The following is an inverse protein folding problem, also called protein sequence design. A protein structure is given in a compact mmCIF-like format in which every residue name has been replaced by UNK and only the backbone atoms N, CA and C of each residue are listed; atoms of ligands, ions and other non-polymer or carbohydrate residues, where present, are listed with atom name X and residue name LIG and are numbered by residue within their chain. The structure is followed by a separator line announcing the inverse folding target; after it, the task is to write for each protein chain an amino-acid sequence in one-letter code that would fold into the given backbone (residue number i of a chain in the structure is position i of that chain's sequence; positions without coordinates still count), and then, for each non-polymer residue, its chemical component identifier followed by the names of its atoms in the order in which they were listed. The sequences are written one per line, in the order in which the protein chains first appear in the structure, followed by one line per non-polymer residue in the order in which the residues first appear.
data_IF_336962702623
#
_entry.id   IF_336962702623
#
_cell.length_a   1.000
_cell.length_b   1.000
_cell.length_c   1.000
_cell.angle_alpha   90.00
_cell.angle_beta   90.00
_cell.angle_gamma   90.00
#
_symmetry.space_group_name_H-M   'P 1'
#
loop_
_entity.id
_entity.type
_entity.pdbx_description
1 polymer ?
#
# COMPACT_ATOMS: atom_id res chain seq x y z
N UNK A 1 39.71 -8.06 -20.63
CA UNK A 1 38.75 -7.01 -20.68
C UNK A 1 37.13 -7.49 -20.68
N UNK A 2 36.89 -7.95 -22.09
CA UNK A 2 35.84 -7.67 -22.63
C UNK A 2 35.65 -9.29 -22.47
N UNK A 3 36.77 -10.69 -22.19
CA UNK A 3 36.10 -11.92 -22.21
C UNK A 3 36.17 -12.33 -20.20
N UNK A 4 36.36 -11.04 -19.58
CA UNK A 4 35.81 -11.25 -18.37
C UNK A 4 35.10 -10.61 -18.04
N UNK A 5 34.59 -9.72 -18.64
CA UNK A 5 32.98 -9.10 -18.27
C UNK A 5 31.98 -10.34 -19.14
N UNK A 6 31.86 -10.91 -20.16
CA UNK A 6 31.35 -11.77 -20.57
C UNK A 6 31.25 -13.40 -19.34
N UNK A 7 32.53 -13.94 -18.75
CA UNK A 7 32.40 -14.59 -17.93
C UNK A 7 31.29 -14.35 -16.41
N UNK A 8 31.73 -13.29 -16.57
CA UNK A 8 31.12 -12.16 -14.85
C UNK A 8 29.60 -12.49 -15.26
N UNK A 9 29.10 -12.13 -16.41
CA UNK A 9 27.99 -11.73 -17.08
C UNK A 9 27.14 -13.10 -17.04
N UNK A 10 27.80 -14.62 -17.48
CA UNK A 10 27.58 -15.44 -17.33
C UNK A 10 27.27 -16.11 -16.16
N UNK A 11 28.78 -15.81 -15.24
CA UNK A 11 28.65 -16.48 -14.22
C UNK A 11 27.50 -15.88 -12.95
N UNK A 12 27.19 -14.67 -13.06
CA UNK A 12 25.90 -14.06 -12.91
C UNK A 12 24.55 -14.36 -13.39
N UNK A 13 24.08 -14.94 -14.17
CA UNK A 13 22.72 -15.54 -14.95
C UNK A 13 23.54 -17.22 -14.20
N UNK A 14 24.16 -17.38 -14.54
CA UNK A 14 24.52 -18.74 -14.02
C UNK A 14 23.56 -19.55 -13.06
N UNK A 15 24.65 -18.58 -11.58
CA UNK A 15 23.93 -18.28 -10.31
C UNK A 15 22.26 -17.69 -10.03
N UNK A 16 21.89 -16.78 -11.04
CA UNK A 16 20.69 -16.95 -11.19
C UNK A 16 19.53 -17.85 -11.27
N UNK A 17 19.71 -18.73 -11.70
CA UNK A 17 19.37 -20.49 -12.17
C UNK A 17 18.82 -21.40 -10.83
N UNK A 18 20.17 -20.96 -9.39
CA UNK A 18 20.10 -21.63 -7.90
C UNK A 18 19.68 -20.92 -7.19
N UNK A 19 19.00 -20.15 -7.60
CA UNK A 19 18.08 -19.72 -6.61
C UNK A 19 16.49 -19.94 -6.17
N UNK A 20 16.63 -21.51 -5.41
CA UNK A 20 15.22 -22.27 -5.40
C UNK A 20 14.08 -21.74 -4.36
N UNK A 21 15.11 -21.09 -3.50
CA UNK A 21 14.34 -20.11 -2.40
C UNK A 21 15.03 -19.11 -2.11
N UNK A 22 14.37 -17.58 -2.57
CA UNK A 22 14.08 -16.40 -2.48
C UNK A 22 13.84 -16.80 -0.79
N UNK A 23 13.87 -16.29 0.16
CA UNK A 23 13.44 -16.07 1.62
C UNK A 23 13.01 -15.08 1.93
N UNK A 24 12.10 -14.80 1.46
CA UNK A 24 11.54 -13.14 1.99
C UNK A 24 11.15 -13.25 3.11
N UNK A 25 11.24 -12.26 3.80
CA UNK A 25 10.84 -11.95 5.27
C UNK A 25 9.46 -12.24 5.65
N UNK A 26 9.14 -13.46 6.14
CA UNK A 26 7.64 -13.86 6.23
C UNK A 26 7.34 -13.38 7.47
N UNK A 27 6.68 -12.03 7.98
CA UNK A 27 6.28 -11.81 8.79
C UNK A 27 4.90 -12.58 9.35
N UNK A 28 4.23 -12.36 8.29
CA UNK A 28 3.13 -13.21 8.70
C UNK A 28 2.93 -14.42 8.27
N UNK A 29 3.58 -15.25 7.30
CA UNK A 29 3.50 -16.16 6.75
C UNK A 29 4.08 -17.13 8.25
N UNK A 30 5.21 -16.84 9.29
CA UNK A 30 5.71 -17.41 10.43
C UNK A 30 4.15 -17.21 11.30
N UNK A 31 3.68 -16.71 11.32
CA UNK A 31 2.46 -16.32 12.51
C UNK A 31 1.53 -17.61 12.01
N UNK A 32 1.16 -17.96 11.10
CA UNK A 32 0.02 -18.80 10.42
C UNK A 32 0.62 -20.44 9.80
N UNK A 33 1.99 -20.09 9.67
CA UNK A 33 2.63 -21.15 9.78
C UNK A 33 2.62 -21.83 7.79
N UNK A 34 2.43 -20.95 7.20
CA UNK A 34 2.11 -21.13 5.96
C UNK A 34 3.59 -20.73 4.67
N UNK A 35 3.33 -20.80 3.48
CA UNK A 35 4.36 -20.81 2.44
C UNK A 35 4.09 -19.09 1.79
N UNK A 36 5.16 -18.95 1.68
CA UNK A 36 5.46 -16.89 1.43
C UNK A 36 4.16 -17.58 -0.36
N UNK A 37 4.60 -18.42 -0.69
CA UNK A 37 3.99 -18.54 -2.30
C UNK A 37 2.35 -18.82 -2.12
N UNK A 38 1.93 -19.68 -0.85
CA UNK A 38 0.36 -19.51 -0.58
C UNK A 38 -0.33 -18.17 -0.98
N UNK A 39 0.10 -16.71 -0.58
CA UNK A 39 -0.20 -15.60 -0.84
C UNK A 39 0.31 -14.70 -2.08
N UNK A 40 1.71 -15.35 -2.36
CA UNK A 40 2.16 -14.46 -3.35
C UNK A 40 2.62 -14.73 -4.77
N UNK A 41 2.14 -14.33 -5.65
CA UNK A 41 2.36 -14.81 -6.83
C UNK A 41 4.16 -14.07 -7.09
N UNK A 42 4.96 -14.08 -8.42
CA UNK A 42 6.24 -13.07 -8.58
C UNK A 42 5.58 -11.19 -8.35
N UNK A 43 6.54 -10.85 -7.44
CA UNK A 43 6.60 -9.32 -7.18
C UNK A 43 6.35 -8.56 -8.85
N UNK A 44 5.61 -8.02 -8.39
CA UNK A 44 4.28 -6.95 -7.19
C UNK A 44 3.25 -8.15 -6.69
N UNK A 45 2.96 -9.09 -7.24
CA UNK A 45 1.49 -9.31 -7.40
C UNK A 45 1.03 -10.27 -6.48
N UNK A 46 -0.17 -10.14 -5.65
CA UNK A 46 -0.79 -11.70 -5.10
C UNK A 46 -1.89 -12.10 -5.69
N UNK A 47 -1.56 -13.37 -4.95
CA UNK A 47 -2.94 -14.50 -5.35
C UNK A 47 -3.97 -13.93 -4.64
N UNK A 48 -5.36 -14.92 -5.08
CA UNK A 48 -6.11 -14.06 -4.72
C UNK A 48 -6.12 -14.34 -2.95
N UNK A 49 -5.96 -15.42 -2.93
CA UNK A 49 -5.76 -15.61 -1.13
C UNK A 49 -5.27 -15.07 -0.62
N UNK A 50 -3.77 -14.34 -1.01
CA UNK A 50 -3.10 -12.97 -0.54
C UNK A 50 -3.73 -11.86 -0.33
N UNK A 51 -4.66 -11.38 -1.70
CA UNK A 51 -5.28 -10.79 -1.63
C UNK A 51 -6.24 -10.38 -0.52
N UNK A 52 -7.07 -11.62 -0.34
CA UNK A 52 -7.91 -11.79 1.01
C UNK A 52 -7.57 -11.75 2.28
N UNK A 53 -6.51 -12.20 2.22
CA UNK A 53 -5.31 -11.70 3.48
C UNK A 53 -5.28 -10.26 3.84
N UNK A 54 -4.89 -9.62 3.02
CA UNK A 54 -4.80 -7.95 2.75
C UNK A 54 -5.98 -7.38 3.44
N UNK A 55 -6.98 -8.04 2.79
CA UNK A 55 -8.10 -7.51 2.52
C UNK A 55 -8.89 -7.33 4.01
N UNK A 56 -8.55 -8.48 4.83
CA UNK A 56 -9.01 -9.15 6.04
C UNK A 56 -8.37 -7.84 7.59
N UNK A 57 -7.38 -7.21 6.73
CA UNK A 57 -6.38 -6.39 7.59
C UNK A 57 -5.27 -7.40 7.82
N UNK A 58 -4.83 -7.77 7.38
CA UNK A 58 -4.06 -9.46 8.12
C UNK A 58 -4.12 -9.99 9.09
N UNK A 59 -5.67 -10.26 8.72
CA UNK A 59 -6.08 -11.55 9.94
C UNK A 59 -6.59 -12.85 8.83
N UNK A 60 -5.64 -13.59 9.57
CA UNK A 60 -6.64 -15.68 8.78
C UNK A 60 -7.50 -15.98 10.09
N UNK A 61 -8.79 -14.78 9.83
CA UNK A 61 -9.66 -15.45 11.12
C UNK A 61 -10.24 -16.85 11.62
N UNK A 62 -9.96 -17.69 10.65
CA UNK A 62 -10.06 -19.03 10.81
C UNK A 62 -8.81 -20.15 11.27
N UNK A 63 -7.75 -19.44 11.41
CA UNK A 63 -6.05 -20.07 11.49
C UNK A 63 -5.99 -19.34 13.00
N UNK A 64 -6.25 -18.35 13.70
CA UNK A 64 -6.40 -17.74 14.51
C UNK A 64 -6.06 -19.06 15.73
N UNK A 65 -4.91 -19.27 16.57
CA UNK A 65 -5.21 -20.38 17.42
C UNK A 65 -4.58 -19.75 18.86
N UNK A 66 -4.65 -20.47 19.95
CA UNK A 66 -4.38 -19.94 21.39
C UNK A 66 -2.87 -19.32 21.34
N UNK A 67 -2.19 -20.66 20.68
CA UNK A 67 -0.86 -20.47 19.93
C UNK A 67 0.02 -19.18 19.73
N UNK A 68 -1.09 -18.63 19.22
CA UNK A 68 -0.21 -17.46 18.22
C UNK A 68 -0.68 -16.12 19.58
N UNK A 69 -0.72 -16.54 20.62
CA UNK A 69 -0.91 -15.47 21.50
C UNK A 69 -0.36 -16.24 23.26
N UNK A 70 -0.44 -15.45 23.77
CA UNK A 70 0.24 -15.48 25.52
C UNK A 70 -1.02 -15.12 26.09
N UNK A 71 -1.49 -15.84 27.15
CA UNK A 71 -2.24 -16.34 28.14
C UNK A 71 -1.90 -15.69 28.97
N UNK A 72 -2.31 -14.56 29.58
CA UNK A 72 -2.05 -14.10 30.83
C UNK A 72 -3.17 -13.81 32.13
N UNK A 73 -3.87 -14.97 31.91
CA UNK A 73 -4.77 -15.06 32.34
C UNK A 73 -6.35 -14.42 32.74
N UNK A 74 -6.41 -13.32 31.75
CA UNK A 74 -7.07 -12.52 31.16
C UNK A 74 -7.83 -13.46 30.01
N UNK A 75 -9.13 -13.24 30.05
CA UNK A 75 -9.68 -14.14 28.94
C UNK A 75 -9.84 -13.04 27.68
N UNK A 76 -10.13 -11.24 28.23
CA UNK A 76 -10.14 -10.35 27.47
C UNK A 76 -8.92 -10.45 26.59
N UNK A 77 -7.83 -10.71 27.36
CA UNK A 77 -6.55 -9.43 27.01
C UNK A 77 -5.61 -10.87 25.64
N UNK A 78 -5.50 -9.82 24.57
CA UNK A 78 -5.36 -10.75 23.25
C UNK A 78 -3.47 -10.08 23.10
N UNK A 79 -2.85 -10.74 24.08
CA UNK A 79 -1.01 -10.35 23.77
C UNK A 79 -0.61 -11.24 22.67
N UNK A 80 -0.72 -10.94 21.33
CA UNK A 80 -0.02 -11.55 20.16
C UNK A 80 1.51 -11.66 21.46
N UNK A 81 2.24 -12.90 20.63
CA UNK A 81 2.79 -13.89 21.04
C UNK A 81 4.40 -13.10 20.43
N UNK A 82 4.44 -12.51 19.24
CA UNK A 82 5.24 -12.35 17.96
C UNK A 82 4.90 -10.67 17.65
N UNK A 83 5.45 -9.96 17.63
CA UNK A 83 5.33 -8.69 16.76
C UNK A 83 5.96 -9.07 15.62
N UNK A 84 4.80 -8.96 14.49
CA UNK A 84 5.22 -9.28 12.99
C UNK A 84 6.17 -7.56 12.59
N UNK A 85 7.25 -8.09 12.28
CA UNK A 85 8.38 -6.92 11.53
C UNK A 85 9.23 -7.90 10.70
N UNK A 86 9.58 -6.73 9.41
CA UNK A 86 10.19 -7.21 8.32
C UNK A 86 10.60 -5.77 7.59
N UNK A 87 11.53 -6.03 7.17
CA UNK A 87 12.28 -4.64 6.22
C UNK A 87 12.55 -4.83 4.63
N UNK A 88 12.33 -4.35 4.66
CA UNK A 88 12.48 -4.20 2.58
C UNK A 88 13.79 -3.30 2.34
N UNK A 89 14.52 -4.08 1.44
CA UNK A 89 15.69 -3.52 0.94
C UNK A 89 15.13 -3.18 -0.90
N UNK A 90 15.54 -1.96 -1.70
CA UNK A 90 14.92 -1.91 -2.74
C UNK A 90 16.75 -1.80 -2.94
N UNK A 91 17.14 -1.62 -4.04
CA UNK A 91 18.30 -1.17 -4.96
C UNK A 91 18.21 -1.09 -6.40
N UNK A 92 18.83 0.11 -6.61
CA UNK A 92 18.70 0.43 -7.93
C UNK A 92 19.94 0.91 -8.93
N UNK A 93 20.17 0.34 -10.33
CA UNK A 93 21.27 0.42 -11.16
C UNK A 93 20.93 1.64 -11.50
N UNK A 94 21.87 2.61 -12.29
CA UNK A 94 21.59 3.04 -13.51
C UNK A 94 22.37 3.59 -14.62
N UNK A 95 22.19 3.55 -15.45
CA UNK A 95 23.56 3.70 -16.98
C UNK A 95 22.61 4.45 -16.99
N UNK A 96 23.49 5.89 -17.39
CA UNK A 96 23.18 7.30 -18.44
C UNK A 96 24.28 7.30 -19.43
N UNK A 97 23.93 7.71 -20.82
CA UNK A 97 24.98 8.06 -21.61
C UNK A 97 24.36 9.50 -22.01
N UNK A 98 26.27 10.32 -21.87
CA UNK A 98 26.48 11.66 -21.85
C UNK A 98 26.27 12.06 -20.73
N UNK A 99 26.49 11.22 -19.29
CA UNK A 99 27.42 12.31 -18.10
C UNK A 99 28.35 11.92 -17.23
N UNK A 100 29.33 12.89 -16.90
CA UNK A 100 30.98 12.04 -16.26
C UNK A 100 30.56 11.12 -15.38
N UNK A 101 29.42 10.53 -14.67
CA UNK A 101 29.61 9.00 -14.09
C UNK A 101 28.46 8.69 -15.03
N UNK A 102 28.69 7.54 -15.83
CA UNK A 102 27.68 6.53 -16.81
C UNK A 102 26.95 5.93 -16.05
N UNK A 103 27.55 5.05 -15.05
CA UNK A 103 26.87 4.03 -13.97
C UNK A 103 27.19 4.69 -12.90
N UNK A 104 25.86 4.35 -12.11
CA UNK A 104 25.30 4.42 -10.81
C UNK A 104 24.96 3.46 -9.56
N UNK A 105 25.32 2.63 -8.53
CA UNK A 105 24.69 2.00 -8.37
C UNK A 105 23.60 2.41 -6.53
N UNK A 106 23.21 2.65 -7.48
CA UNK A 106 22.10 3.50 -6.27
C UNK A 106 21.20 2.22 -5.58
N UNK A 107 21.95 2.00 -4.35
CA UNK A 107 21.84 0.99 -3.43
C UNK A 107 22.31 1.18 -1.76
N UNK A 108 20.92 1.17 -0.91
CA UNK A 108 20.17 1.05 -0.86
C UNK A 108 19.40 2.27 -1.55
N UNK A 109 18.34 2.01 -2.60
CA UNK A 109 17.30 3.10 -3.20
C UNK A 109 16.25 3.58 -1.85
N UNK A 110 15.79 2.19 -1.38
CA UNK A 110 15.15 2.38 -0.23
C UNK A 110 15.58 2.01 0.84
N UNK A 111 14.66 1.89 2.07
CA UNK A 111 14.76 1.16 3.09
C UNK A 111 13.15 1.40 3.68
N UNK A 112 12.21 -0.14 4.08
CA UNK A 112 11.31 0.30 4.57
C UNK A 112 11.08 -0.85 5.90
N UNK A 113 10.75 -0.52 7.12
CA UNK A 113 10.48 -1.15 8.09
C UNK A 113 8.93 -1.06 8.29
N UNK A 114 8.61 -2.67 7.82
CA UNK A 114 7.38 -2.70 7.66
C UNK A 114 6.39 -3.99 9.13
N UNK A 115 5.44 -3.50 9.63
CA UNK A 115 4.73 -4.41 10.42
C UNK A 115 3.13 -4.11 9.80
N UNK A 116 2.68 -5.08 10.24
CA UNK A 116 1.03 -5.43 10.38
C UNK A 116 0.46 -6.80 10.74
N UNK A 117 -0.76 -7.15 11.10
CA UNK A 117 -1.21 -8.36 11.47
C UNK A 117 -2.55 -7.82 12.93
N UNK A 118 -3.22 -9.19 13.46
CA UNK A 118 -3.81 -9.03 14.24
C UNK A 118 -3.73 -7.95 15.35
N UNK A 119 -4.15 -7.20 15.60
CA UNK A 119 -4.48 -6.25 17.31
C UNK A 119 -5.63 -7.36 17.81
N UNK A 120 -6.97 -7.63 17.51
CA UNK A 120 -7.73 -8.33 18.41
C UNK A 120 -8.59 -8.80 17.16
N UNK A 121 -9.65 -9.71 17.94
CA UNK A 121 -11.03 -10.39 16.61
C UNK A 121 -10.94 -9.70 15.71
N UNK A 122 -10.96 -9.60 14.58
CA UNK A 122 -11.48 -8.76 13.43
C UNK A 122 -10.95 -7.46 13.67
N UNK A 123 -9.68 -6.98 14.65
CA UNK A 123 -9.12 -5.69 14.33
C UNK A 123 -7.66 -6.04 14.14
N UNK A 124 -7.03 -5.33 12.75
CA UNK A 124 -5.45 -5.41 12.15
C UNK A 124 -5.12 -4.08 12.26
N UNK A 125 -3.73 -4.14 11.94
CA UNK A 125 -3.16 -3.10 11.65
C UNK A 125 -2.27 -3.31 10.78
N UNK A 126 -1.58 -2.14 10.58
CA UNK A 126 -0.54 -2.32 9.24
C UNK A 126 0.37 -0.45 9.45
N UNK A 127 1.71 -0.43 9.40
CA UNK A 127 2.39 0.65 9.55
C UNK A 127 3.51 0.47 8.53
N UNK A 128 4.06 1.78 8.17
CA UNK A 128 5.72 1.55 8.02
C UNK A 128 6.67 2.45 7.64
N UNK A 129 7.49 2.90 7.70
CA UNK A 129 8.67 3.55 7.93
C UNK A 129 9.44 3.51 6.63
N UNK A 130 9.75 4.71 5.52
CA UNK A 130 10.73 4.61 4.32
C UNK A 130 11.68 5.59 4.92
N UNK A 131 12.63 4.97 4.52
CA UNK A 131 14.54 5.77 4.69
C UNK A 131 14.72 5.99 3.05
N UNK A 132 14.81 6.80 2.70
CA UNK A 132 14.78 7.41 0.93
C UNK A 132 16.48 7.15 0.66
N UNK A 133 16.85 7.19 -0.01
CA UNK A 133 17.98 7.17 -0.99
C UNK A 133 18.61 8.79 -0.67
N UNK A 134 17.93 9.69 -0.59
CA UNK A 134 18.56 11.14 -0.65
C UNK A 134 18.86 11.41 1.18
N UNK A 135 18.96 10.49 1.54
CA UNK A 135 19.01 10.83 3.31
C UNK A 135 18.10 11.25 3.80
N UNK A 136 17.06 11.18 2.87
CA UNK A 136 15.72 11.58 4.08
C UNK A 136 15.61 10.73 4.70
N UNK A 137 14.49 11.23 5.89
CA UNK A 137 13.76 10.19 6.73
C UNK A 137 12.38 10.11 6.64
N UNK A 138 11.57 9.82 5.69
CA UNK A 138 10.26 10.17 5.21
C UNK A 138 9.35 9.99 6.18
N UNK A 139 9.58 9.25 7.68
CA UNK A 139 8.65 9.07 8.66
C UNK A 139 7.35 7.60 8.74
N UNK A 140 6.52 7.91 9.05
CA UNK A 140 5.40 6.77 8.64
C UNK A 140 5.09 7.70 7.64
N UNK A 141 4.34 6.33 6.85
CA UNK A 141 3.54 6.68 5.39
C UNK A 141 2.42 6.08 5.45
N UNK A 142 1.89 4.90 5.33
CA UNK A 142 0.67 4.32 6.01
C UNK A 142 0.97 4.25 7.51
N UNK A 143 0.16 3.95 8.50
CA UNK A 143 -0.41 3.11 9.97
C UNK A 143 -2.08 3.91 9.83
N UNK A 144 -2.49 2.87 9.97
CA UNK A 144 -4.08 2.28 10.16
C UNK A 144 -4.16 1.10 10.71
N UNK A 145 -5.24 1.55 11.79
CA UNK A 145 -6.11 0.25 12.13
C UNK A 145 -7.23 -0.31 11.13
N UNK A 146 -7.53 -1.52 11.28
CA UNK A 146 -8.60 -2.30 9.96
C UNK A 146 -9.04 -2.57 10.99
N UNK A 147 -10.90 -2.38 10.93
CA UNK A 147 -11.63 -3.18 11.62
C UNK A 147 -12.13 -3.92 10.57
N UNK A 148 -11.83 -5.36 10.47
CA UNK A 148 -12.59 -6.29 9.49
C UNK A 148 -13.91 -6.82 10.01
N UNK A 149 -14.91 -7.45 8.87
CA UNK A 149 -16.11 -7.65 9.64
C UNK A 149 -17.68 -6.96 10.19
N UNK A 150 -17.37 -5.61 10.55
CA UNK A 150 -17.95 -4.75 10.94
C UNK A 150 -19.48 -5.33 11.23
N UNK A 151 -20.26 -5.70 12.60
CA UNK A 151 -21.13 -5.98 12.73
C UNK A 151 -21.51 -7.69 11.98
N UNK A 152 -20.20 -8.59 11.83
CA UNK A 152 -20.78 -9.33 10.91
C UNK A 152 -21.13 -9.31 9.87
N UNK A 153 -21.06 -8.22 9.26
CA UNK A 153 -20.98 -8.06 7.62
C UNK A 153 -19.74 -7.65 6.94
N UNK A 154 -19.72 -7.58 5.55
CA UNK A 154 -18.62 -7.48 4.81
C UNK A 154 -18.04 -6.24 4.70
N UNK A 155 -18.67 -5.16 5.58
CA UNK A 155 -18.36 -3.72 6.01
C UNK A 155 -17.16 -4.53 6.20
N UNK A 156 -15.78 -3.03 6.01
CA UNK A 156 -14.26 -2.86 6.34
C UNK A 156 -14.24 -1.54 6.73
N UNK A 157 -13.99 -1.16 7.47
CA UNK A 157 -13.23 0.56 8.11
C UNK A 157 -11.63 0.40 8.63
N UNK A 158 -11.27 1.34 7.70
CA UNK A 158 -9.70 1.36 7.69
C UNK A 158 -9.97 2.91 8.48
N UNK A 159 -9.04 2.88 9.79
CA UNK A 159 -9.09 4.55 10.26
C UNK A 159 -7.19 4.64 10.29
N UNK A 160 -6.37 5.69 10.05
CA UNK A 160 -5.25 6.43 10.06
C UNK A 160 -4.71 7.28 8.65
N UNK A 161 -3.46 7.10 8.13
CA UNK A 161 -2.89 7.92 7.45
C UNK A 161 -2.58 6.53 6.01
N UNK A 162 -3.04 6.55 5.05
CA UNK A 162 -3.32 5.42 3.63
C UNK A 162 -2.81 6.48 2.61
N UNK A 163 -2.70 5.83 1.50
CA UNK A 163 -2.89 6.36 0.07
C UNK A 163 -4.34 6.64 0.24
N UNK A 164 -4.68 7.59 -0.69
CA UNK A 164 -6.51 7.55 -1.62
C UNK A 164 -6.47 6.72 -2.75
N UNK A 165 -5.83 7.05 -3.69
CA UNK A 165 -5.56 5.86 -4.37
C UNK A 165 -5.33 4.52 -4.27
N UNK A 166 -5.35 3.69 -2.89
CA UNK A 166 -4.77 2.32 -2.70
C UNK A 166 -6.17 1.87 -3.53
N UNK A 167 -7.60 1.58 -3.42
CA UNK A 167 -8.84 1.40 -3.85
C UNK A 167 -8.31 0.84 -5.39
N UNK A 168 -7.33 1.84 -6.03
CA UNK A 168 -7.37 1.42 -7.53
C UNK A 168 -6.05 0.53 -7.49
N UNK A 169 -4.44 1.31 -7.59
CA UNK A 169 -3.68 0.44 -7.49
C UNK A 169 -2.36 0.62 -6.85
N UNK A 170 -2.52 -0.03 -5.49
CA UNK A 170 -1.22 0.36 -4.71
C UNK A 170 0.27 0.63 -5.33
N UNK A 171 0.34 2.52 -5.14
CA UNK A 171 1.59 2.78 -5.49
C UNK A 171 2.59 2.53 -5.02
N UNK A 172 3.08 1.84 -4.23
CA UNK A 172 3.96 1.24 -3.45
C UNK A 172 4.69 -0.25 -4.01
N UNK A 173 3.56 -0.54 -5.05
CA UNK A 173 3.87 -2.05 -5.17
C UNK A 173 4.10 -1.92 -7.30
N UNK A 174 4.25 -0.53 -7.52
CA UNK A 174 4.66 -0.29 -8.68
C UNK A 174 6.17 -0.95 -9.75
N UNK A 175 6.24 -1.16 -10.45
CA UNK A 175 7.52 -1.70 -11.03
C UNK A 175 8.41 -0.31 -11.94
N UNK A 176 7.68 0.63 -11.96
CA UNK A 176 8.83 2.12 -12.42
C UNK A 176 9.14 2.68 -11.86
N UNK A 177 10.35 3.09 -12.33
CA UNK A 177 11.73 3.58 -11.39
C UNK A 177 10.24 4.93 -10.98
N UNK A 178 9.90 5.41 -11.62
CA UNK A 178 9.05 7.04 -12.01
C UNK A 178 7.51 6.14 -11.24
N UNK A 179 7.22 7.46 -10.63
CA UNK A 179 6.24 7.26 -9.64
C UNK A 179 4.46 7.34 -10.73
N UNK A 180 3.30 6.97 -10.46
CA UNK A 180 2.34 7.07 -11.13
C UNK A 180 1.60 8.82 -10.94
N UNK A 181 1.96 9.28 -12.10
CA UNK A 181 2.57 11.16 -11.93
C UNK A 181 0.66 11.29 -11.80
N UNK A 182 -0.12 10.33 -12.33
CA UNK A 182 -1.59 11.08 -11.85
C UNK A 182 -2.40 11.05 -10.57
N UNK A 183 -1.87 10.26 -9.79
CA UNK A 183 -1.88 10.11 -8.49
C UNK A 183 -0.92 11.32 -7.52
N UNK A 184 -0.22 11.50 -8.36
CA UNK A 184 0.61 13.01 -7.53
C UNK A 184 0.67 14.52 -7.90
N UNK A 185 -0.15 14.18 -8.86
CA UNK A 185 -0.16 15.39 -10.02
C UNK A 185 -1.20 16.19 -8.93
N UNK A 186 -0.82 17.60 -9.17
CA UNK A 186 -1.14 18.71 -8.24
C UNK A 186 -2.06 19.48 -9.38
N UNK A 187 -3.35 19.79 -9.26
CA UNK A 187 -3.86 20.94 -10.51
C UNK A 187 -4.27 22.40 -9.71
N UNK A 188 -3.62 22.50 -10.56
CA UNK A 188 -3.52 24.43 -10.35
C UNK A 188 -2.65 24.80 -8.76
N UNK A 189 -3.30 25.70 -7.95
CA UNK A 189 -2.77 26.02 -6.49
C UNK A 189 -2.98 24.78 -5.92
N UNK A 190 -3.43 23.72 -5.88
CA UNK A 190 -4.08 22.35 -4.99
C UNK A 190 -2.94 21.66 -4.48
N UNK A 191 -2.52 21.78 -3.09
CA UNK A 191 -1.81 20.64 -2.04
C UNK A 191 -2.44 19.19 -2.18
N UNK A 192 -3.72 18.96 -2.29
CA UNK A 192 -4.33 17.71 -2.37
C UNK A 192 -3.72 17.18 -3.89
N UNK A 193 -3.53 15.78 -3.52
CA UNK A 193 -3.33 14.44 -4.73
C UNK A 193 -3.93 13.32 -4.34
N UNK A 194 -3.78 12.06 -4.97
CA UNK A 194 -4.08 10.79 -4.72
C UNK A 194 -3.34 10.33 -3.81
N UNK A 195 -2.31 10.51 -3.80
CA UNK A 195 -0.98 9.64 -2.73
C UNK A 195 -1.77 9.99 -0.85
N UNK A 196 -0.69 9.89 -0.49
CA UNK A 196 -1.41 9.76 1.58
C UNK A 196 -1.81 10.82 1.38
N UNK A 197 -3.09 10.30 2.69
CA UNK A 197 -3.66 11.42 3.65
C UNK A 197 -4.21 10.77 4.71
N UNK A 198 -4.98 11.69 5.74
CA UNK A 198 -5.46 10.56 6.51
C UNK A 198 -6.51 11.43 7.09
N UNK A 199 -7.29 10.13 7.33
CA UNK A 199 -8.86 9.95 7.30
C UNK A 199 -9.71 7.99 7.56
N UNK A 200 -10.75 8.06 6.87
CA UNK A 200 -11.37 6.90 6.89
C UNK A 200 -11.45 6.31 5.63
N UNK A 201 -11.29 5.15 5.27
CA UNK A 201 -12.03 4.45 4.35
C UNK A 201 -12.71 3.78 4.92
N UNK A 202 -13.93 2.89 4.13
CA UNK A 202 -15.09 2.29 4.18
C UNK A 202 -15.10 1.22 3.34
N UNK A 203 -14.97 0.20 3.15
CA UNK A 203 -14.62 -0.71 1.69
C UNK A 203 -16.09 -1.92 2.27
N UNK A 204 -16.92 -2.33 0.91
CA UNK A 204 -18.06 -3.06 0.92
C UNK A 204 -17.83 -3.89 0.29
N UNK A 205 -17.92 -5.51 -0.17
CA UNK A 205 -18.32 -6.27 -1.11
C UNK A 205 -19.61 -7.13 -1.17
N UNK A 206 -20.22 -7.03 -2.14
CA UNK A 206 -21.41 -7.80 -2.33
C UNK A 206 -21.05 -9.13 -3.21
N UNK A 207 -20.59 -10.28 -2.70
CA UNK A 207 -20.17 -11.08 -2.84
C UNK A 207 -21.18 -12.06 -3.76
N UNK A 208 -22.19 -11.71 -4.24
CA UNK A 208 -23.52 -12.59 -4.67
C UNK A 208 -23.33 -11.75 -6.30
N UNK A 209 -23.02 -10.06 -6.33
CA UNK A 209 -22.56 -10.03 -7.41
C UNK A 209 -20.92 -9.70 -8.19
N UNK A 210 -20.35 -10.18 -7.00
CA UNK A 210 -18.93 -9.34 -7.17
C UNK A 210 -18.52 -7.80 -7.31
N UNK A 211 -19.42 -7.23 -6.86
CA UNK A 211 -19.07 -5.66 -6.43
C UNK A 211 -18.85 -5.07 -5.36
N UNK A 212 -17.64 -3.94 -5.75
CA UNK A 212 -16.95 -3.50 -4.66
C UNK A 212 -17.11 -2.07 -4.42
N UNK A 213 -17.56 -1.18 -2.96
CA UNK A 213 -18.12 0.02 -3.03
C UNK A 213 -16.97 0.33 -2.07
N UNK A 214 -16.59 1.70 -2.54
CA UNK A 214 -15.50 1.70 -1.81
C UNK A 214 -15.71 3.38 -1.21
N UNK A 215 -15.82 3.63 -0.47
CA UNK A 215 -16.05 5.26 0.31
C UNK A 215 -14.73 5.45 0.80
N UNK A 216 -14.16 7.16 0.79
CA UNK A 216 -13.12 7.87 1.78
C UNK A 216 -13.34 9.12 1.75
N UNK A 217 -13.03 9.40 3.20
CA UNK A 217 -13.13 10.78 4.01
C UNK A 217 -12.01 11.00 4.31
N UNK A 218 -11.17 12.09 4.41
CA UNK A 218 -9.95 12.37 4.56
C UNK A 218 -9.89 13.70 5.14
N UNK A 219 -8.64 14.36 5.16
CA UNK A 219 -8.36 15.78 5.36
C UNK A 219 -8.29 16.81 3.83
N UNK A 220 -7.14 16.26 3.20
CA UNK A 220 -6.95 16.75 1.74
C UNK A 220 -5.68 17.14 1.70
N UNK A 221 -5.09 17.58 3.04
CA UNK A 221 -3.89 18.02 2.70
C UNK A 221 -2.75 17.19 3.17
N UNK A 222 -2.79 15.87 2.45
CA UNK A 222 -2.00 14.84 2.95
C UNK A 222 -1.24 14.64 4.43
N UNK A 223 0.09 13.36 4.48
CA UNK A 223 0.21 13.52 5.58
C UNK A 223 1.81 14.23 6.57
N UNK A 224 1.77 15.84 5.87
CA UNK A 224 2.45 16.96 6.16
C UNK A 224 2.39 16.77 7.97
N UNK A 225 3.36 17.86 8.01
CA UNK A 225 3.60 18.15 9.79
C UNK A 225 1.97 19.09 9.95
N UNK A 226 1.94 18.80 11.37
CA UNK A 226 0.76 19.63 12.00
C UNK A 226 1.15 20.91 12.26
N UNK A 227 0.24 21.42 12.23
CA UNK A 227 0.31 23.42 12.24
C UNK A 227 1.10 23.77 13.25
N UNK A 228 0.98 24.78 13.69
CA UNK A 228 1.46 25.75 15.57
C UNK A 228 0.59 25.00 17.04
N UNK A 229 -0.67 24.79 16.41
CA UNK A 229 -1.56 24.25 16.93
C UNK A 229 -1.90 22.86 17.14
N UNK A 230 -0.48 21.78 16.73
CA UNK A 230 -0.61 20.84 17.06
C UNK A 230 -2.01 19.99 16.33
N UNK A 231 -2.48 20.66 15.21
CA UNK A 231 -3.88 20.24 14.20
C UNK A 231 -3.40 19.55 12.89
N UNK A 232 -3.25 18.30 12.76
CA UNK A 232 -2.80 18.02 11.06
C UNK A 232 -3.72 18.45 10.12
N UNK A 233 -5.13 18.79 10.16
CA UNK A 233 -5.98 19.27 9.28
C UNK A 233 -5.87 20.93 9.17
N UNK A 234 -5.98 21.17 7.54
CA UNK A 234 -5.47 22.09 7.40
C UNK A 234 -6.65 23.29 7.40
N UNK A 235 -7.78 22.32 7.16
CA UNK A 235 -8.73 23.38 6.88
C UNK A 235 -10.41 22.66 7.69
N UNK A 236 -11.17 23.57 7.64
CA UNK A 236 -12.78 22.90 7.92
C UNK A 236 -13.33 21.83 6.53
N UNK A 237 -12.79 21.50 5.70
CA UNK A 237 -13.45 21.00 4.69
C UNK A 237 -12.64 19.58 4.45
N UNK A 238 -13.39 18.52 3.93
CA UNK A 238 -13.07 17.18 4.03
C UNK A 238 -13.03 16.64 2.43
N UNK A 239 -12.04 16.03 1.85
CA UNK A 239 -11.81 15.14 0.74
C UNK A 239 -13.12 14.15 0.58
N UNK A 240 -13.87 13.60 -0.37
CA UNK A 240 -14.68 12.19 -0.49
C UNK A 240 -13.79 11.91 -1.74
N UNK A 241 -13.86 10.07 -1.24
CA UNK A 241 -13.34 9.70 -2.70
C UNK A 241 -14.17 8.00 -2.98
N UNK A 242 -14.63 8.26 -3.72
CA UNK A 242 -15.55 6.93 -4.26
C UNK A 242 -15.38 5.64 -5.22
N UNK A 243 -15.58 4.86 -4.98
CA UNK A 243 -14.96 3.57 -6.67
C UNK A 243 -15.93 2.83 -6.29
N UNK A 244 -16.33 2.31 -7.10
CA UNK A 244 -17.67 1.26 -7.86
C UNK A 244 -16.97 0.82 -8.56
N UNK A 245 -16.77 -0.98 -8.45
CA UNK A 245 -16.35 -1.85 -9.36
C UNK A 245 -16.90 -2.84 -9.11
N UNK A 246 -16.73 -3.53 -10.45
CA UNK A 246 -18.08 -4.76 -10.79
C UNK A 246 -17.21 -5.79 -11.15
N UNK A 247 -16.81 -6.98 -10.72
CA UNK A 247 -15.88 -8.05 -11.37
C UNK A 247 -16.94 -8.63 -12.28
N UNK A 248 -16.31 -9.07 -13.25
CA UNK A 248 -17.04 -9.89 -14.78
C UNK A 248 -16.42 -11.53 -14.84
N UNK A 249 -16.87 -12.27 -13.77
CA UNK A 249 -16.68 -13.59 -13.90
C UNK A 249 -14.98 -13.61 -12.99
N UNK A 250 -14.09 -14.42 -14.14
CA UNK A 250 -12.77 -14.37 -13.61
C UNK A 250 -12.23 -13.98 -14.57
N UNK A 251 -12.62 -12.63 -15.74
CA UNK A 251 -11.59 -12.48 -16.93
C UNK A 251 -11.52 -10.83 -16.71
N UNK A 252 -12.59 -10.34 -15.41
CA UNK A 252 -11.30 -8.92 -15.14
C UNK A 252 -12.85 -8.45 -14.35
N UNK A 253 -12.75 -6.69 -14.51
CA UNK A 253 -13.57 -6.18 -13.80
C UNK A 253 -13.68 -4.80 -14.58
N UNK A 254 -14.69 -4.47 -14.13
CA UNK A 254 -14.94 -2.70 -15.06
C UNK A 254 -15.82 -1.95 -13.61
N UNK A 255 -15.28 -0.48 -13.58
CA UNK A 255 -15.49 0.64 -12.47
C UNK A 255 -15.39 1.94 -13.00
N UNK A 256 -15.36 2.93 -11.82
CA UNK A 256 -15.76 4.52 -11.34
C UNK A 256 -14.78 4.58 -10.34
N UNK A 257 -13.81 5.29 -10.50
CA UNK A 257 -13.07 5.92 -9.44
C UNK A 257 -13.50 7.74 -9.42
N UNK A 258 -14.30 8.09 -8.28
CA UNK A 258 -14.09 9.67 -8.61
C UNK A 258 -13.84 10.60 -6.34
N UNK A 259 -12.80 11.05 -7.08
CA UNK A 259 -12.61 12.07 -5.81
C UNK A 259 -12.85 13.67 -6.25
N UNK A 260 -13.52 13.87 -5.13
CA UNK A 260 -14.14 15.62 -4.98
C UNK A 260 -13.51 15.96 -3.50
N UNK A 261 -13.13 17.48 -3.43
CA UNK A 261 -12.76 18.09 -2.45
C UNK A 261 -12.93 19.39 -2.13
N UNK A 262 -12.52 20.16 -1.25
CA UNK A 262 -12.02 21.76 -1.14
C UNK A 262 -11.22 21.41 0.01
N UNK A 263 -10.24 22.87 -0.47
CA UNK A 263 -9.33 23.22 0.46
C UNK A 263 -9.09 24.53 0.40
N UNK A 264 -8.68 25.18 1.51
CA UNK A 264 -7.82 26.27 2.17
C UNK A 264 -6.42 26.50 1.73
N UNK A 265 -6.13 27.47 0.61
CA UNK A 265 -4.56 27.30 0.70
C UNK A 265 -4.41 28.74 0.78
N UNK A 266 -3.26 29.23 1.29
CA UNK A 266 -3.12 30.96 1.79
C UNK A 266 -1.73 30.78 0.53
N UNK A 267 -2.46 32.17 0.04
CA UNK A 267 -1.07 32.66 -1.02
C UNK A 267 -0.99 34.19 -0.81
N UNK A 268 -0.18 34.69 -0.03
CA UNK A 268 0.44 35.95 0.46
C UNK A 268 -0.50 36.24 1.48
N UNK A 269 -1.10 37.44 1.50
CA UNK A 269 -2.20 37.91 2.51
C UNK A 269 -3.85 37.16 2.22
N UNK A 270 -4.00 36.43 1.53
CA UNK A 270 -5.16 36.07 0.75
C UNK A 270 -5.75 34.57 0.59
N UNK A 271 -6.66 34.17 1.48
CA UNK A 271 -7.25 32.63 0.92
C UNK A 271 -7.63 32.47 0.18
N UNK A 272 -7.32 31.25 -0.62
CA UNK A 272 -8.00 30.67 -1.41
C UNK A 272 -8.76 29.64 -1.43
N UNK A 273 -9.61 29.74 -1.74
CA UNK A 273 -10.20 28.17 -1.63
C UNK A 273 -10.36 27.74 -3.12
N UNK A 274 -9.39 26.32 -2.43
CA UNK A 274 -9.48 25.19 -4.20
C UNK A 274 -10.50 24.39 -4.39
N UNK A 275 -11.18 24.17 -5.39
CA UNK A 275 -12.08 23.31 -5.90
C UNK A 275 -11.72 22.30 -6.40
N UNK A 276 -11.41 20.79 -5.98
CA UNK A 276 -10.76 19.53 -6.84
C UNK A 276 -11.47 18.53 -7.37
N UNK A 277 -11.41 17.73 -8.08
CA UNK A 277 -12.28 16.77 -8.54
C UNK A 277 -11.02 15.61 -9.39
N UNK A 278 -11.04 14.15 -8.97
CA UNK A 278 -9.98 13.60 -9.86
C UNK A 278 -11.52 12.39 -10.21
N UNK A 279 -11.00 12.26 -11.29
CA UNK A 279 -11.97 10.77 -11.77
C UNK A 279 -11.28 10.12 -12.74
N UNK A 280 -11.78 8.54 -12.77
CA UNK A 280 -11.43 7.78 -14.00
C UNK A 280 -12.14 6.59 -14.24
N UNK A 281 -11.87 5.81 -15.49
CA UNK A 281 -12.30 4.66 -15.56
C UNK A 281 -11.47 3.32 -14.41
N UNK A 282 -11.76 2.36 -14.12
CA UNK A 282 -11.07 1.38 -12.62
C UNK A 282 -11.38 0.32 -14.19
N UNK A 283 -10.61 -0.29 -14.52
CA UNK A 283 -10.66 -1.25 -15.51
C UNK A 283 -9.40 -2.24 -15.20
N UNK A 284 -9.87 -3.57 -14.88
CA UNK A 284 -8.90 -4.64 -14.82
C UNK A 284 -9.11 -5.70 -15.90
N UNK A 285 -8.40 -6.25 -16.91
CA UNK A 285 -8.21 -7.56 -17.56
C UNK A 285 -7.38 -8.24 -17.66
N UNK A 286 -7.66 -9.53 -17.10
CA UNK A 286 -7.00 -10.46 -16.75
C UNK A 286 -7.23 -11.72 -17.92
N UNK A 287 -5.69 -12.00 -18.58
CA UNK A 287 -5.92 -13.16 -20.05
C UNK A 287 -4.48 -14.31 -19.55
N UNK A 288 -5.17 -15.19 -18.64
CA UNK A 288 -3.82 -15.86 -18.58
C UNK A 288 -2.75 -15.44 -17.55
N UNK A 289 -1.43 -15.01 -17.98
CA UNK A 289 -0.73 -14.82 -17.21
C UNK A 289 -0.65 -13.41 -17.02
N UNK A 290 -1.23 -12.79 -18.26
CA UNK A 290 -1.30 -11.24 -18.02
C UNK A 290 -2.10 -10.60 -17.85
N UNK A 291 -2.13 -9.22 -17.31
CA UNK A 291 -3.10 -8.41 -16.72
C UNK A 291 -2.98 -6.85 -17.20
N UNK A 292 -4.01 -5.96 -17.44
CA UNK A 292 -3.98 -5.23 -17.67
C UNK A 292 -5.03 -4.14 -16.63
N UNK A 293 -4.40 -3.19 -15.96
CA UNK A 293 -5.05 -2.08 -15.06
C UNK A 293 -5.03 -0.77 -15.63
#
# INVERSE_FOLDING_TARGET
MKNSLIFLTLFLLANLFTLDEAQAIPAFARRYKISCSTCHAPFPKLKPYGDDYAGAGFILQEEEKERDYVTAGDDLLWLNKEFPLAARFEGYGLYQSNDEAESDLQTPYGVKLLSGGTLYKNIGYYFYFYMSERGEVAGVEDAYVHFDNILKTNLDIMIGQFQTCDPLMKRELRLSYEDYHIYKARVGNSVTNLAYDRGITLAYTIDQTGTDLIGQIVNGNGIGDAGGDAIFDADKYKNIGVRLNQGIGDVGSFGVYYYTGKEVSAIWDYDITNEITYYGPDVNIGIGPFELT
#
